data_IF_514751318061
#
_entry.id   IF_514751318061
#
_cell.length_a   1.000
_cell.length_b   1.000
_cell.length_c   1.000
_cell.angle_alpha   90.00
_cell.angle_beta   90.00
_cell.angle_gamma   90.00
#
_symmetry.space_group_name_H-M   'P 1'
#
loop_
_entity.id
_entity.type
_entity.pdbx_description
1 polymer ?
#
# COMPACT_ATOMS: atom_id res chain seq x y z
N UNK A 1 22.48 -13.08 16.62
CA UNK A 1 21.38 -12.78 16.73
C UNK A 1 20.19 -14.08 16.53
N UNK A 2 19.16 -13.75 16.49
CA UNK A 2 18.17 -14.70 16.47
C UNK A 2 16.40 -14.40 15.87
N UNK A 3 16.81 -15.04 15.09
CA UNK A 3 15.89 -14.63 13.58
C UNK A 3 13.99 -15.84 13.81
N UNK A 4 13.11 -15.24 14.90
CA UNK A 4 12.20 -16.65 14.92
C UNK A 4 11.24 -15.45 14.92
N UNK A 5 10.47 -15.69 13.43
CA UNK A 5 8.62 -14.76 13.57
C UNK A 5 8.11 -15.13 14.55
N UNK A 6 7.32 -14.32 14.61
CA UNK A 6 6.23 -14.07 15.79
C UNK A 6 6.92 -14.59 17.03
N UNK A 7 8.26 -14.33 17.18
CA UNK A 7 8.95 -14.71 18.50
C UNK A 7 9.39 -13.46 19.53
N UNK A 8 8.81 -13.63 20.72
CA UNK A 8 9.58 -12.32 21.70
C UNK A 8 10.71 -12.39 22.01
N UNK A 9 11.58 -13.93 21.73
CA UNK A 9 13.00 -13.61 21.36
C UNK A 9 13.88 -13.29 19.98
N UNK A 10 12.75 -12.76 19.04
CA UNK A 10 13.33 -12.63 17.59
C UNK A 10 14.35 -10.73 18.00
N UNK A 11 15.50 -10.97 17.85
CA UNK A 11 16.11 -10.45 17.90
C UNK A 11 17.00 -9.37 16.11
N UNK A 12 16.42 -9.80 15.30
CA UNK A 12 16.40 -9.98 13.93
C UNK A 12 15.27 -8.72 13.27
N UNK A 13 15.13 -7.55 13.48
CA UNK A 13 14.37 -6.29 13.66
C UNK A 13 13.75 -6.07 12.06
N UNK A 14 12.36 -5.88 11.26
CA UNK A 14 12.56 -5.57 10.98
C UNK A 14 12.85 -7.08 9.42
N UNK A 15 12.77 -8.30 9.95
CA UNK A 15 12.86 -9.10 9.06
C UNK A 15 11.35 -9.42 8.93
N UNK A 16 11.08 -9.94 7.53
CA UNK A 16 9.90 -10.50 6.65
C UNK A 16 9.66 -12.15 7.16
N UNK A 17 10.73 -12.62 6.64
CA UNK A 17 11.33 -13.86 6.73
C UNK A 17 12.54 -14.40 6.96
N UNK A 18 12.51 -15.71 7.95
CA UNK A 18 13.98 -16.05 8.48
C UNK A 18 14.24 -16.84 7.46
N UNK A 19 15.83 -16.81 7.14
CA UNK A 19 16.07 -17.75 6.07
C UNK A 19 16.89 -19.17 7.32
N UNK A 20 17.06 -18.66 8.56
CA UNK A 20 17.55 -20.13 9.72
C UNK A 20 17.45 -18.92 10.93
N UNK A 21 17.64 -19.80 12.11
CA UNK A 21 17.60 -19.43 13.33
C UNK A 21 18.29 -17.90 13.50
N UNK A 22 19.48 -17.46 12.82
CA UNK A 22 19.93 -16.02 13.16
C UNK A 22 20.37 -15.58 11.40
N UNK A 23 20.06 -15.68 10.85
CA UNK A 23 19.63 -14.92 9.28
C UNK A 23 18.56 -14.64 8.60
N UNK A 24 18.17 -12.99 8.35
CA UNK A 24 17.06 -12.94 7.66
C UNK A 24 17.12 -13.44 6.20
N UNK A 25 15.65 -13.41 5.91
CA UNK A 25 16.07 -13.97 4.19
C UNK A 25 15.20 -12.39 3.66
N UNK A 26 14.58 -12.18 3.96
CA UNK A 26 13.72 -10.50 3.04
C UNK A 26 13.67 -9.71 4.49
N UNK A 27 13.91 -8.39 4.15
CA UNK A 27 13.57 -7.53 5.05
C UNK A 27 12.07 -6.59 4.33
N UNK A 28 12.14 -5.95 5.26
CA UNK A 28 10.92 -4.74 5.63
C UNK A 28 11.26 -3.70 4.37
N UNK A 29 9.98 -2.46 3.56
CA UNK A 29 10.64 -1.60 3.22
C UNK A 29 11.04 -0.63 3.84
N UNK A 30 12.20 0.26 3.20
CA UNK A 30 12.95 0.78 3.94
C UNK A 30 14.57 0.07 4.15
N UNK A 31 14.52 -0.90 4.12
CA UNK A 31 15.56 -1.91 5.13
C UNK A 31 16.32 -2.74 3.76
N UNK A 32 17.74 -2.89 3.80
CA UNK A 32 18.33 -4.08 3.03
C UNK A 32 18.64 -4.99 3.80
N UNK A 33 19.24 -6.08 3.45
CA UNK A 33 19.81 -7.40 3.46
C UNK A 33 21.27 -6.96 3.40
N UNK A 34 21.78 -7.03 5.14
CA UNK A 34 23.47 -6.24 5.19
C UNK A 34 23.95 -7.66 5.51
N UNK A 35 25.31 -8.17 4.89
CA UNK A 35 25.65 -9.21 5.76
C UNK A 35 26.45 -8.82 6.16
N UNK A 36 26.64 -9.22 7.75
CA UNK A 36 27.17 -8.91 8.93
C UNK A 36 27.95 -9.67 9.67
N UNK A 37 29.24 -10.03 9.44
CA UNK A 37 29.54 -11.46 9.39
C UNK A 37 29.22 -12.27 8.78
N UNK A 38 29.21 -13.33 9.91
CA UNK A 38 28.41 -14.98 8.39
C UNK A 38 26.91 -14.42 8.96
N UNK A 39 26.01 -13.20 9.32
CA UNK A 39 24.86 -13.52 9.48
C UNK A 39 24.17 -12.37 8.62
N UNK A 40 22.73 -12.49 8.09
CA UNK A 40 22.23 -11.60 7.17
C UNK A 40 20.97 -10.64 8.06
N UNK A 41 21.32 -9.74 8.23
CA UNK A 41 20.65 -8.63 9.10
C UNK A 41 19.89 -7.45 8.23
N UNK A 42 18.65 -7.28 8.87
CA UNK A 42 18.24 -5.85 8.17
C UNK A 42 19.21 -4.59 8.96
N UNK A 43 19.19 -3.67 7.69
CA UNK A 43 19.66 -2.38 7.91
C UNK A 43 18.66 -1.60 7.37
N UNK A 44 18.78 0.05 7.74
CA UNK A 44 18.28 0.41 7.59
C UNK A 44 18.11 1.27 5.88
N UNK A 45 17.71 1.64 5.02
CA UNK A 45 17.82 1.95 4.15
C UNK A 45 18.37 3.84 4.38
N UNK A 46 18.67 4.55 3.80
CA UNK A 46 18.62 5.80 3.62
C UNK A 46 16.67 6.61 3.70
N UNK A 47 16.47 7.52 4.59
CA UNK A 47 15.24 7.38 4.43
C UNK A 47 14.65 8.09 3.33
N UNK A 48 15.47 8.14 2.12
CA UNK A 48 14.80 8.92 0.85
C UNK A 48 14.43 7.93 -0.20
N UNK A 49 14.81 6.67 0.32
CA UNK A 49 14.98 4.96 -0.43
C UNK A 49 13.23 4.38 0.65
N UNK A 50 12.51 4.10 -0.76
CA UNK A 50 11.54 2.73 -0.22
C UNK A 50 12.51 1.22 -0.22
N UNK A 51 13.31 1.21 -1.28
CA UNK A 51 13.68 0.01 -1.56
C UNK A 51 15.20 0.22 -1.89
N UNK A 52 16.43 0.03 -1.24
CA UNK A 52 17.73 0.06 -1.31
C UNK A 52 18.80 -1.29 -1.68
N UNK A 53 19.80 -1.30 -2.02
CA UNK A 53 20.83 -2.56 -2.31
C UNK A 53 21.69 -2.40 -1.03
N UNK A 54 22.13 -1.37 -0.62
CA UNK A 54 23.02 -0.71 0.32
C UNK A 54 22.77 0.30 1.42
N UNK A 55 23.44 0.69 2.14
CA UNK A 55 23.77 2.06 2.78
C UNK A 55 23.69 3.04 2.40
N UNK A 56 24.23 3.41 0.95
CA UNK A 56 24.67 4.34 0.85
C UNK A 56 23.41 5.46 0.11
N UNK A 57 23.08 6.57 0.61
CA UNK A 57 21.59 7.86 0.70
C UNK A 57 21.85 7.64 -0.94
N UNK A 58 22.56 7.67 -2.08
CA UNK A 58 22.33 7.97 -3.13
C UNK A 58 22.15 6.40 -4.26
N UNK A 59 22.08 5.27 -3.97
CA UNK A 59 21.29 3.91 -4.77
C UNK A 59 20.58 4.00 -4.30
N UNK A 60 19.53 4.28 -3.95
CA UNK A 60 17.94 4.00 -4.20
C UNK A 60 17.49 2.80 -4.93
N UNK A 61 17.17 2.15 -5.23
CA UNK A 61 16.07 1.02 -6.22
C UNK A 61 14.76 1.45 -6.65
N UNK A 62 14.08 2.13 -5.48
CA UNK A 62 12.82 2.88 -4.93
C UNK A 62 12.76 3.86 -4.38
N UNK A 63 12.08 5.39 -4.91
CA UNK A 63 12.27 6.57 -3.99
C UNK A 63 11.33 5.94 -2.94
N UNK A 64 11.57 6.72 -1.59
CA UNK A 64 10.25 6.86 -0.57
C UNK A 64 8.94 7.98 -1.49
N UNK A 65 9.68 8.73 -2.08
CA UNK A 65 8.48 9.38 -2.96
C UNK A 65 8.77 9.83 -4.00
N UNK A 66 8.06 10.26 -5.17
CA UNK A 66 8.74 10.26 -6.87
C UNK A 66 9.60 9.26 -6.78
N UNK A 67 9.94 9.93 -8.21
CA UNK A 67 11.12 9.50 -9.23
C UNK A 67 12.92 9.55 -8.90
N UNK A 68 13.80 8.53 -9.14
CA UNK A 68 15.05 8.89 -8.92
C UNK A 68 15.37 9.69 -10.19
N UNK A 69 16.32 10.37 -9.51
CA UNK A 69 16.76 10.78 -10.94
C UNK A 69 18.12 10.01 -11.97
N UNK A 70 18.37 10.73 -13.08
CA UNK A 70 18.94 9.79 -13.89
C UNK A 70 20.38 8.98 -12.85
N UNK A 71 20.96 9.84 -12.21
CA UNK A 71 21.89 9.62 -11.89
C UNK A 71 21.66 8.43 -10.36
N UNK A 72 20.62 8.07 -10.17
CA UNK A 72 19.38 7.12 -9.26
C UNK A 72 19.68 7.60 -7.69
N UNK A 73 19.85 9.06 -7.55
CA UNK A 73 19.28 9.58 -6.28
C UNK A 73 18.19 9.76 -5.89
N UNK A 74 17.41 10.19 -4.91
CA UNK A 74 16.41 10.24 -4.63
C UNK A 74 16.63 11.56 -4.02
N UNK A 75 15.14 12.41 -4.95
CA UNK A 75 15.25 14.24 -4.40
C UNK A 75 14.18 13.84 -3.25
N UNK A 76 15.12 14.69 -2.33
CA UNK A 76 13.91 15.14 -1.03
C UNK A 76 11.98 15.27 -1.20
N UNK A 77 11.24 15.24 -0.46
CA UNK A 77 9.84 14.84 -0.51
C UNK A 77 9.47 16.22 -0.76
N UNK A 78 8.34 17.05 -1.05
CA UNK A 78 8.01 18.51 -1.13
C UNK A 78 6.28 18.23 -1.46
N UNK A 79 5.70 18.43 -0.24
CA UNK A 79 4.34 18.85 -0.71
C UNK A 79 3.91 19.95 -0.44
N UNK A 80 3.21 20.38 -2.07
CA UNK A 80 2.56 21.46 -1.75
C UNK A 80 0.99 21.39 -1.94
N UNK A 81 0.07 22.62 -2.03
CA UNK A 81 -1.25 22.53 -1.95
C UNK A 81 -2.25 23.91 -2.21
N UNK A 82 -2.06 23.79 -3.84
CA UNK A 82 -2.99 25.38 -3.72
C UNK A 82 -4.19 24.90 -4.27
N UNK A 83 -5.53 25.58 -3.98
CA UNK A 83 -6.34 25.66 -4.05
C UNK A 83 -7.32 23.71 -3.97
N UNK A 84 -6.75 23.17 -2.61
CA UNK A 84 -7.11 21.90 -2.64
C UNK A 84 -6.58 21.17 -3.54
N UNK A 85 -5.79 21.07 -4.50
CA UNK A 85 -4.97 20.34 -5.69
C UNK A 85 -3.61 20.37 -5.21
N UNK A 86 -3.48 19.08 -5.08
CA UNK A 86 -2.24 18.67 -4.64
C UNK A 86 -0.79 18.79 -5.64
N UNK A 87 -0.11 18.32 -5.25
CA UNK A 87 1.31 19.19 -6.12
C UNK A 87 3.02 18.78 -5.30
N UNK A 88 3.81 19.06 -5.86
CA UNK A 88 4.69 18.23 -5.54
C UNK A 88 5.71 17.25 -5.75
N UNK A 89 6.23 16.44 -4.98
CA UNK A 89 6.70 15.01 -5.19
C UNK A 89 5.29 14.01 -4.14
N UNK A 90 4.72 14.73 -3.35
CA UNK A 90 3.63 14.03 -2.53
C UNK A 90 2.11 14.49 -3.84
N UNK A 91 2.32 14.11 -4.71
CA UNK A 91 1.54 14.81 -5.92
C UNK A 91 -0.48 14.18 -5.71
N UNK A 92 -0.55 12.85 -4.49
CA UNK A 92 -2.03 12.78 -4.24
C UNK A 92 -2.31 13.29 -2.83
N UNK A 93 -1.73 13.95 -2.16
CA UNK A 93 -1.70 14.72 -1.08
C UNK A 93 -2.29 15.65 -0.98
N UNK A 94 -4.04 15.87 -0.15
CA UNK A 94 -4.61 16.87 -0.31
C UNK A 94 -4.61 17.69 1.25
N UNK A 95 -3.18 17.64 1.98
CA UNK A 95 -3.79 18.09 3.25
C UNK A 95 -2.13 18.11 3.36
N UNK A 96 -0.83 18.72 3.35
CA UNK A 96 0.58 18.83 4.27
C UNK A 96 0.73 18.89 5.34
N UNK A 97 1.35 18.48 5.97
CA UNK A 97 1.97 18.97 6.89
C UNK A 97 2.70 20.36 7.21
N UNK A 98 2.93 20.87 8.28
CA UNK A 98 3.88 22.36 8.47
C UNK A 98 5.19 22.16 7.51
N UNK A 99 5.62 21.32 7.59
CA UNK A 99 7.19 20.96 7.24
C UNK A 99 7.15 21.02 5.66
N UNK A 100 5.93 20.62 5.30
CA UNK A 100 5.52 21.22 3.31
C UNK A 100 6.45 19.33 2.89
N UNK A 101 6.38 18.88 4.03
CA UNK A 101 7.25 16.97 3.62
C UNK A 101 6.17 16.02 3.31
N UNK A 102 5.76 15.90 4.26
CA UNK A 102 4.49 14.57 4.98
C UNK A 102 3.26 15.17 4.43
N UNK A 103 2.44 14.31 4.29
CA UNK A 103 1.15 13.98 3.67
C UNK A 103 0.82 13.79 5.86
N UNK A 104 -0.70 14.11 5.94
CA UNK A 104 -1.21 14.37 6.32
C UNK A 104 -3.33 13.61 5.84
N UNK A 105 -3.55 14.18 4.91
CA UNK A 105 -4.28 13.22 3.87
C UNK A 105 -4.56 13.16 2.55
N UNK A 106 -4.78 12.11 1.81
CA UNK A 106 -4.89 11.63 1.25
C UNK A 106 -6.25 11.54 -0.23
N UNK A 107 -6.03 11.94 -1.53
CA UNK A 107 -6.37 11.47 -2.22
C UNK A 107 -7.74 10.25 -2.49
N UNK A 108 -8.87 10.47 -2.23
CA UNK A 108 -9.77 9.58 -2.78
C UNK A 108 -8.82 8.10 -3.73
N UNK A 109 -8.60 6.86 -3.64
CA UNK A 109 -8.09 6.11 -4.39
C UNK A 109 -6.39 5.97 -3.61
N UNK A 110 -6.14 6.64 -2.85
CA UNK A 110 -5.61 6.46 -2.30
C UNK A 110 -5.01 6.39 -0.54
N UNK A 111 -4.23 5.85 -0.02
CA UNK A 111 -4.11 5.18 1.30
C UNK A 111 -2.80 6.35 1.94
N UNK A 112 -2.80 6.81 3.22
CA UNK A 112 -1.85 7.66 3.93
C UNK A 112 -0.50 6.17 4.14
N UNK A 113 0.51 6.10 3.97
CA UNK A 113 1.73 5.11 4.21
C UNK A 113 2.67 5.46 4.65
N UNK A 114 3.48 4.54 5.82
CA UNK A 114 4.67 5.58 6.07
C UNK A 114 5.42 4.80 5.55
N UNK A 115 6.52 5.16 4.42
CA UNK A 115 7.37 4.82 3.45
C UNK A 115 9.08 5.56 4.30
N UNK A 116 9.66 4.54 4.87
CA UNK A 116 10.90 5.00 5.58
C UNK A 116 10.32 6.12 6.60
N UNK A 117 11.14 7.47 6.61
CA UNK A 117 10.60 8.42 7.71
C UNK A 117 9.12 9.42 7.24
N UNK A 118 9.22 9.25 5.88
CA UNK A 118 7.48 9.67 5.25
C UNK A 118 6.69 9.41 5.15
N UNK A 119 5.57 10.53 5.82
CA UNK A 119 4.13 10.01 5.12
C UNK A 119 3.43 10.50 3.76
N UNK A 120 3.48 9.27 3.22
CA UNK A 120 2.88 9.79 1.71
C UNK A 120 1.74 8.56 1.33
N UNK A 121 1.29 9.38 -0.14
CA UNK A 121 0.22 8.57 -0.55
C UNK A 121 -0.08 7.88 -1.50
N UNK A 122 0.28 6.69 -0.91
CA UNK A 122 -0.32 5.29 -1.97
C UNK A 122 -1.02 4.45 -2.42
N UNK A 123 -1.46 4.48 -3.87
CA UNK A 123 -2.54 4.34 -4.80
C UNK A 123 -3.04 2.72 -4.01
N UNK A 124 -4.36 3.18 -3.94
CA UNK A 124 -5.58 1.44 -3.51
C UNK A 124 -5.07 0.46 -4.78
N UNK A 125 -5.89 -0.83 -4.18
CA UNK A 125 -5.89 -1.77 -5.13
C UNK A 125 -6.90 -1.33 -6.10
N UNK A 126 -6.71 -1.86 -7.48
CA UNK A 126 -7.56 -1.05 -8.49
C UNK A 126 -9.33 -1.43 -8.37
N UNK A 127 -9.61 -2.20 -7.73
CA UNK A 127 -11.12 -2.41 -7.10
C UNK A 127 -11.96 -1.54 -5.98
N UNK A 128 -10.74 -1.26 -5.28
CA UNK A 128 -10.80 -0.33 -4.38
C UNK A 128 -11.44 1.24 -4.45
N UNK A 129 -12.40 1.94 -3.76
CA UNK A 129 -12.34 3.19 -4.08
C UNK A 129 -11.87 3.88 -3.07
N UNK A 130 -11.62 3.81 -1.76
CA UNK A 130 -11.14 3.86 -0.38
C UNK A 130 -10.61 2.52 0.17
N UNK A 131 -9.25 2.74 0.60
CA UNK A 131 -8.52 1.39 1.40
C UNK A 131 -7.53 2.47 2.32
N UNK A 132 -7.43 0.78 3.14
CA UNK A 132 -6.20 0.79 4.72
C UNK A 132 -4.96 0.24 4.19
N UNK A 133 -5.08 0.19 3.19
CA UNK A 133 -3.54 -0.50 2.52
C UNK A 133 -4.00 -1.00 1.00
N UNK A 134 -2.36 -1.30 0.48
CA UNK A 134 -2.29 -1.67 -1.05
C UNK A 134 -3.12 -3.03 -1.33
N UNK A 135 -3.30 -3.73 -0.50
CA UNK A 135 -3.87 -5.51 -0.92
C UNK A 135 -5.22 -4.97 -1.56
N UNK A 136 -5.94 -6.02 -2.47
CA UNK A 136 -7.11 -6.12 -2.73
C UNK A 136 -8.50 -6.28 -1.55
N UNK A 137 -7.96 -6.77 -0.39
CA UNK A 137 -8.48 -7.16 0.91
C UNK A 137 -8.21 -5.84 1.88
N UNK A 138 -7.50 -5.03 1.33
CA UNK A 138 -7.38 -3.66 2.02
C UNK A 138 -8.62 -2.31 1.88
N UNK A 139 -9.63 -3.02 1.29
CA UNK A 139 -10.90 -2.03 0.70
C UNK A 139 -11.66 -1.62 1.54
N UNK A 140 -11.56 0.04 2.17
CA UNK A 140 -12.61 0.89 2.81
C UNK A 140 -13.89 0.39 2.00
N UNK A 141 -13.74 1.12 0.74
CA UNK A 141 -15.36 1.21 0.13
C UNK A 141 -14.81 0.74 -1.23
N UNK A 142 -15.85 0.25 -1.97
CA UNK A 142 -15.34 -0.42 -2.93
C UNK A 142 -15.86 0.49 -4.12
N UNK A 143 -15.06 0.32 -5.64
CA UNK A 143 -15.89 1.07 -6.61
C UNK A 143 -17.09 0.33 -7.47
N UNK A 144 -17.14 -1.08 -6.68
CA UNK A 144 -18.31 -2.63 -6.99
C UNK A 144 -19.01 -2.26 -5.46
N UNK A 145 -18.63 -4.00 -5.32
CA UNK A 145 -20.12 -4.23 -3.94
C UNK A 145 -18.02 -4.74 -3.32
N UNK A 146 -18.75 -4.70 -1.94
CA UNK A 146 -18.01 -5.44 -1.03
C UNK A 146 -17.81 -6.53 -0.64
N UNK A 147 -17.49 -7.60 -0.78
CA UNK A 147 -17.55 -8.69 0.19
C UNK A 147 -17.17 -8.78 1.34
N UNK A 148 -17.80 -9.70 2.12
CA UNK A 148 -17.79 -9.89 3.70
C UNK A 148 -15.98 -9.70 4.37
N UNK A 149 -14.86 -10.58 3.46
CA UNK A 149 -13.58 -10.42 3.70
C UNK A 149 -12.99 -8.97 3.13
N UNK A 150 -13.54 -8.09 3.06
CA UNK A 150 -12.48 -6.76 2.57
C UNK A 150 -12.49 -6.72 1.01
N UNK A 151 -12.84 -7.27 0.38
CA UNK A 151 -12.70 -7.63 -1.37
C UNK A 151 -13.61 -6.63 -2.02
N UNK A 152 -13.26 -6.50 -2.81
CA UNK A 152 -14.60 -5.52 -3.99
C UNK A 152 -14.05 -6.93 -4.91
N UNK A 153 -15.71 -7.11 -5.49
CA UNK A 153 -16.31 -8.24 -6.46
C UNK A 153 -17.33 -8.00 -7.30
N UNK A 154 -17.11 -8.11 -8.52
CA UNK A 154 -18.29 -7.77 -9.44
C UNK A 154 -19.33 -8.00 -9.09
N UNK A 155 -20.60 -7.31 -9.66
CA UNK A 155 -21.93 -7.76 -9.45
C UNK A 155 -22.54 -9.26 -9.65
N UNK A 156 -23.23 -9.83 -8.60
CA UNK A 156 -23.68 -10.84 -9.33
C UNK A 156 -24.86 -10.80 -9.22
N UNK A 157 -26.11 -11.02 -10.13
CA UNK A 157 -27.04 -11.20 -10.14
C UNK A 157 -27.52 -12.34 -10.94
N UNK A 158 -28.19 -13.17 -9.61
CA UNK A 158 -29.08 -14.85 -9.61
C UNK A 158 -29.90 -14.84 -8.60
N UNK A 159 -30.89 -14.95 -9.14
CA UNK A 159 -32.41 -15.04 -7.98
C UNK A 159 -32.15 -16.28 -7.25
N UNK A 160 -32.57 -15.77 -5.86
CA UNK A 160 -32.33 -17.08 -5.32
C UNK A 160 -31.09 -17.65 -4.88
N UNK A 161 -29.71 -17.30 -5.20
CA UNK A 161 -28.80 -17.63 -4.92
C UNK A 161 -27.89 -16.92 -3.45
N UNK A 162 -27.32 -17.20 -2.87
CA UNK A 162 -26.59 -16.94 -1.53
C UNK A 162 -25.73 -15.97 -1.85
N UNK A 163 -24.76 -16.32 -3.41
CA UNK A 163 -23.96 -14.46 -3.52
C UNK A 163 -24.87 -13.85 -4.45
N UNK A 164 -26.27 -13.91 -4.66
CA UNK A 164 -26.27 -12.39 -5.12
C UNK A 164 -26.34 -10.89 -4.18
N UNK A 165 -25.80 -10.53 -5.12
CA UNK A 165 -25.22 -8.86 -4.91
C UNK A 165 -26.54 -7.75 -4.92
N UNK A 166 -27.45 -8.49 -6.26
CA UNK A 166 -28.10 -7.67 -6.54
C UNK A 166 -29.79 -8.06 -5.92
N UNK A 167 -29.88 -7.52 -4.42
CA UNK A 167 -31.01 -7.92 -3.45
C UNK A 167 -32.17 -7.23 -3.55
N UNK A 168 -32.60 -6.25 -4.56
CA UNK A 168 -33.93 -5.77 -4.77
C UNK A 168 -34.21 -6.22 -6.48
N UNK A 169 -33.90 -7.40 -6.50
CA UNK A 169 -33.51 -7.60 -8.06
C UNK A 169 -34.85 -8.90 -8.52
N UNK A 170 -35.62 -8.72 -9.58
CA UNK A 170 -36.63 -9.46 -9.81
C UNK A 170 -36.15 -10.39 -10.44
N UNK A 171 -35.76 -9.83 -11.56
CA UNK A 171 -35.10 -10.61 -12.89
C UNK A 171 -33.76 -10.25 -13.19
N UNK A 172 -32.84 -10.94 -13.23
CA UNK A 172 -31.47 -10.25 -14.08
C UNK A 172 -31.52 -10.35 -15.60
N UNK A 173 -30.30 -9.68 -15.86
CA UNK A 173 -29.98 -9.78 -17.16
C UNK A 173 -29.17 -10.52 -18.24
N UNK A 174 -29.36 -11.07 -19.45
CA UNK A 174 -28.32 -12.27 -19.84
C UNK A 174 -26.74 -12.15 -19.65
N UNK A 175 -26.18 -11.17 -18.81
CA UNK A 175 -24.67 -11.20 -18.51
C UNK A 175 -24.69 -11.45 -16.84
N UNK A 176 -25.86 -11.71 -16.37
CA UNK A 176 -25.74 -12.20 -14.76
C UNK A 176 -25.07 -11.49 -13.95
N UNK A 177 -24.52 -9.87 -14.15
CA UNK A 177 -24.24 -9.11 -13.20
C UNK A 177 -25.71 -8.09 -13.03
N UNK A 178 -26.27 -7.68 -13.79
CA UNK A 178 -27.39 -6.59 -13.43
C UNK A 178 -28.66 -6.83 -13.92
N UNK A 179 -29.65 -6.54 -12.93
CA UNK A 179 -30.98 -6.27 -13.12
C UNK A 179 -31.66 -5.95 -14.02
N UNK A 180 -32.73 -6.55 -14.84
CA UNK A 180 -33.15 -6.52 -15.56
C UNK A 180 -34.95 -5.23 -15.33
N UNK A 181 -35.45 -6.10 -13.95
CA UNK A 181 -36.65 -5.89 -13.64
C UNK A 181 -36.28 -5.95 -12.04
N UNK A 182 -37.05 -5.03 -11.44
CA UNK A 182 -36.90 -4.62 -9.75
C UNK A 182 -38.49 -5.17 -9.20
N UNK A 183 -38.56 -6.15 -7.93
CA UNK A 183 -39.05 -6.39 -7.25
C UNK A 183 -40.51 -5.40 -6.96
N UNK A 184 -39.60 -3.95 -6.33
CA UNK A 184 -41.02 -2.94 -6.36
C UNK A 184 -41.55 -1.80 -7.79
N UNK A 185 -41.07 -2.31 -8.78
CA UNK A 185 -41.57 -1.83 -10.25
C UNK A 185 -40.57 -1.13 -11.01
#
# INVERSE_FOLDING_TARGET
PICKMNDATNTVYHCNNCNDDSSCKTCANGYYLASVRKYKLCRPCSPLCKTCANENEDECIECAVGNATPEKACPPPTCTTTNGQAGGTNDNCIQCSTDKINCVECKDGYFLEKVGAYDVCTKCHSTCYTCSGPLDTDCLLCTTYASADGRCTDPVCKIDDPTNTNYNCATCDSNGKSCSRCKDG
#
